data_IF_226532569349
#
_entry.id   IF_226532569349
#
_cell.length_a   1.000
_cell.length_b   1.000
_cell.length_c   1.000
_cell.angle_alpha   90.00
_cell.angle_beta   90.00
_cell.angle_gamma   90.00
#
_symmetry.space_group_name_H-M   'P 1'
#
loop_
_entity.id
_entity.type
_entity.pdbx_description
1 polymer ?
#
# COMPACT_ATOMS: atom_id res chain seq x y z
N UNK A 1 -10.72 -13.93 7.73
CA UNK A 1 -10.34 -12.77 8.48
C UNK A 1 -9.97 -12.41 7.58
N UNK A 2 -10.33 -10.82 8.30
CA UNK A 2 -9.20 -9.56 7.15
C UNK A 2 -8.14 -9.38 7.51
N UNK A 3 -7.57 -9.74 6.45
CA UNK A 3 -5.85 -9.38 6.55
C UNK A 3 -5.68 -8.57 5.69
N UNK A 4 -4.37 -7.87 5.55
CA UNK A 4 -3.73 -6.81 5.14
C UNK A 4 -3.89 -7.48 2.78
N UNK A 5 -4.08 -8.51 2.91
CA UNK A 5 -4.00 -8.79 1.45
C UNK A 5 -5.49 -8.98 0.82
N UNK A 6 -6.29 -8.76 2.29
CA UNK A 6 -8.05 -8.53 1.51
C UNK A 6 -8.43 -6.98 1.79
N UNK A 7 -7.14 -6.21 1.80
CA UNK A 7 -7.32 -4.65 2.76
C UNK A 7 -7.26 -4.52 0.54
N UNK A 8 -8.04 -3.43 0.75
CA UNK A 8 -7.96 -2.67 -0.86
C UNK A 8 -6.81 -1.54 -0.97
N UNK A 9 -6.28 -1.01 0.27
CA UNK A 9 -4.70 -0.36 0.23
C UNK A 9 -3.39 -1.47 0.59
N UNK A 10 -3.66 -2.44 0.32
CA UNK A 10 -2.57 -3.56 0.08
C UNK A 10 -2.43 -3.62 -1.46
N UNK A 11 -1.25 -3.03 -2.00
CA UNK A 11 -0.88 -3.19 -3.10
C UNK A 11 0.49 -3.80 -3.35
N UNK A 12 0.41 -4.42 -4.45
CA UNK A 12 1.73 -4.85 -5.03
C UNK A 12 2.84 -3.44 -5.81
N UNK A 13 3.88 -2.93 -4.82
CA UNK A 13 4.63 -2.12 -5.80
C UNK A 13 5.98 -2.63 -6.40
N UNK A 14 5.84 -2.48 -7.62
CA UNK A 14 6.95 -2.70 -8.36
C UNK A 14 8.04 -2.19 -8.68
N UNK A 15 9.40 -2.53 -8.37
CA UNK A 15 10.67 -1.87 -7.99
C UNK A 15 10.91 -2.40 -9.28
N UNK A 16 12.61 -2.22 -9.25
CA UNK A 16 13.36 -3.01 -10.60
C UNK A 16 13.64 -4.26 -10.82
N UNK A 17 14.13 -4.65 -9.18
CA UNK A 17 14.39 -6.50 -8.88
C UNK A 17 13.42 -7.02 -8.40
N UNK A 18 12.25 -6.64 -7.82
CA UNK A 18 11.36 -7.25 -7.15
C UNK A 18 9.94 -6.45 -6.63
N UNK A 19 9.01 -7.44 -6.60
CA UNK A 19 7.48 -6.40 -6.17
C UNK A 19 7.31 -6.79 -4.65
N UNK A 20 7.08 -5.66 -4.16
CA UNK A 20 6.37 -5.64 -2.86
C UNK A 20 5.17 -5.63 -2.05
N UNK A 21 4.67 -5.73 -1.58
CA UNK A 21 3.16 -5.33 -1.05
C UNK A 21 3.60 -3.90 0.05
N UNK A 22 2.63 -3.02 -0.41
CA UNK A 22 2.28 -2.02 0.54
C UNK A 22 1.58 -1.62 0.64
N UNK A 23 1.52 -0.35 1.70
CA UNK A 23 0.25 -0.30 2.54
C UNK A 23 0.07 1.16 2.03
N UNK A 24 -0.64 1.27 1.02
CA UNK A 24 -1.43 2.65 0.38
C UNK A 24 -1.89 3.61 1.26
N UNK A 25 -2.42 3.44 2.53
CA UNK A 25 -3.06 4.09 3.77
C UNK A 25 -2.01 4.55 4.51
N UNK A 26 -0.85 4.56 3.96
CA UNK A 26 0.15 5.63 4.50
C UNK A 26 0.41 6.86 3.81
N UNK A 27 -0.58 7.10 2.69
CA UNK A 27 -0.94 8.61 2.02
C UNK A 27 -1.40 8.75 2.10
N UNK A 28 -2.34 9.88 2.32
CA UNK A 28 -3.22 10.62 3.07
C UNK A 28 -4.08 10.98 1.36
N UNK A 29 -3.97 11.09 0.61
CA UNK A 29 -4.35 10.98 -0.83
C UNK A 29 -5.21 9.83 -1.07
N UNK A 30 -4.72 8.65 -0.50
CA UNK A 30 -5.40 7.38 -1.04
C UNK A 30 -6.59 7.37 0.13
N UNK A 31 -5.68 7.12 1.52
CA UNK A 31 -6.51 7.43 2.69
C UNK A 31 -8.30 7.93 2.95
N UNK A 32 -7.81 9.40 2.28
CA UNK A 32 -9.18 10.55 2.26
C UNK A 32 -9.95 9.78 1.10
N UNK A 33 -8.99 9.46 0.15
CA UNK A 33 -10.47 9.14 -0.93
C UNK A 33 -9.86 9.70 -2.02
N UNK A 34 -9.30 10.96 -1.62
CA UNK A 34 -8.93 12.08 -2.89
C UNK A 34 -8.11 11.20 -4.21
N UNK A 35 -7.69 10.04 -4.40
CA UNK A 35 -7.71 9.43 -5.35
C UNK A 35 -7.94 8.01 -4.88
N UNK A 36 -7.80 7.58 -6.29
CA UNK A 36 -8.32 5.96 -6.19
C UNK A 36 -7.29 5.03 -6.27
N UNK A 37 -7.52 3.99 -5.37
CA UNK A 37 -6.30 2.94 -4.64
C UNK A 37 -6.20 2.30 -6.30
N UNK A 38 -5.33 2.33 -6.84
CA UNK A 38 -4.61 1.70 -7.90
C UNK A 38 -4.20 -0.26 -7.63
N UNK A 39 -4.61 -0.53 -8.72
CA UNK A 39 -3.81 -2.34 -8.57
C UNK A 39 -2.60 -2.46 -8.01
N UNK A 40 -1.84 -1.26 -9.13
CA UNK A 40 -0.08 -1.80 -9.01
C UNK A 40 0.47 -0.72 -8.80
N UNK A 41 1.42 0.11 -8.16
CA UNK A 41 2.11 0.97 -8.27
C UNK A 41 3.53 0.63 -8.61
N UNK A 42 4.29 1.69 -9.58
CA UNK A 42 5.71 1.41 -9.52
C UNK A 42 6.42 2.01 -8.56
N UNK A 43 7.54 1.85 -7.77
CA UNK A 43 8.46 2.80 -7.13
C UNK A 43 8.25 3.56 -7.48
N UNK A 44 9.16 4.10 -8.64
CA UNK A 44 8.98 5.42 -8.90
C UNK A 44 8.29 6.00 -8.98
N UNK A 45 7.19 5.91 -9.26
CA UNK A 45 5.89 6.96 -8.83
C UNK A 45 5.49 6.86 -7.59
N UNK A 46 5.90 6.19 -6.39
CA UNK A 46 5.41 5.87 -5.11
C UNK A 46 6.35 6.93 -4.58
N UNK A 47 7.95 7.27 -4.88
CA UNK A 47 8.95 7.69 -4.69
C UNK A 47 8.53 8.92 -5.12
N UNK A 48 8.48 9.49 -5.98
CA UNK A 48 7.94 10.96 -6.73
C UNK A 48 6.76 11.18 -5.76
N UNK A 49 5.89 10.22 -5.87
CA UNK A 49 4.46 11.15 -5.17
C UNK A 49 4.89 11.81 -3.38
N UNK A 50 6.12 10.57 -2.53
CA UNK A 50 6.00 10.69 -1.17
C UNK A 50 7.31 10.37 -0.88
N UNK A 51 8.43 10.26 -1.20
CA UNK A 51 9.67 10.06 -1.25
C UNK A 51 9.73 8.55 -0.74
N UNK A 52 11.29 8.07 -0.75
CA UNK A 52 11.99 6.68 -0.21
C UNK A 52 11.36 6.43 1.17
N UNK A 53 11.69 7.36 2.30
CA UNK A 53 10.74 7.14 3.40
C UNK A 53 9.90 6.94 3.75
N UNK A 54 9.07 7.01 3.23
CA UNK A 54 7.67 6.18 2.56
C UNK A 54 7.36 5.09 2.37
N UNK A 55 7.81 5.15 1.29
CA UNK A 55 7.65 3.90 0.22
C UNK A 55 7.91 2.70 1.57
N UNK A 56 9.65 3.01 2.13
CA UNK A 56 10.17 1.78 3.06
C UNK A 56 8.55 1.53 3.98
N UNK A 57 8.71 2.62 5.07
CA UNK A 57 7.65 2.76 6.21
C UNK A 57 6.31 1.75 5.36
N UNK A 58 5.64 1.95 4.23
CA UNK A 58 4.56 1.65 3.56
C UNK A 58 4.65 -0.03 3.13
N UNK A 59 5.99 -0.41 2.94
CA UNK A 59 6.07 -2.03 2.87
C UNK A 59 6.00 -2.32 4.22
N UNK A 60 7.08 -1.90 5.10
CA UNK A 60 7.37 -2.62 6.25
C UNK A 60 5.84 -2.59 7.37
N UNK A 61 4.81 -1.94 7.07
CA UNK A 61 4.05 -1.91 7.57
C UNK A 61 2.56 -2.79 7.34
N UNK A 62 2.91 -3.70 5.82
CA UNK A 62 2.20 -4.55 5.51
C UNK A 62 2.46 -6.01 6.59
N UNK A 63 1.25 -6.49 6.68
CA UNK A 63 1.51 -7.75 7.57
C UNK A 63 0.45 -8.83 6.66
N UNK A 64 0.75 -9.51 5.56
CA UNK A 64 -0.05 -9.98 4.60
C UNK A 64 -0.93 -10.88 4.81
N UNK A 65 -0.70 -11.89 6.10
CA UNK A 65 -1.58 -13.27 6.60
C UNK A 65 -1.74 -12.60 7.91
N UNK A 66 -1.26 -11.82 8.34
CA UNK A 66 -2.29 -11.47 9.77
C UNK A 66 -3.30 -10.63 9.76
N UNK A 67 -3.49 -10.49 11.17
CA UNK A 67 -4.60 -9.49 11.15
C UNK A 67 -4.32 -7.75 10.48
N UNK A 68 -5.23 -7.58 9.92
CA UNK A 68 -5.29 -6.31 9.41
C UNK A 68 -5.28 -5.07 10.35
N UNK A 69 -4.32 -4.27 9.71
CA UNK A 69 -4.78 -2.27 10.90
C UNK A 69 -6.00 -1.94 10.83
N UNK A 70 -5.83 -0.87 12.04
CA UNK A 70 -7.27 -0.28 12.27
C UNK A 70 -7.66 0.31 10.11
N UNK A 71 -7.10 0.78 9.54
CA UNK A 71 -7.31 1.36 8.41
C UNK A 71 -8.22 -0.11 7.27
N UNK A 72 -8.34 -1.10 7.79
CA UNK A 72 -8.39 -2.28 6.96
C UNK A 72 -10.13 -1.44 5.90
N UNK A 73 -9.76 -1.92 4.56
CA UNK A 73 -11.05 -1.55 4.04
C UNK A 73 -11.29 -2.71 2.97
N UNK A 74 -12.29 -3.40 2.86
CA UNK A 74 -12.18 -4.60 1.93
C UNK A 74 -12.03 -4.35 0.42
N UNK A 75 -11.53 -4.81 -0.07
CA UNK A 75 -11.88 -5.37 -1.98
C UNK A 75 -13.52 -5.64 -2.09
N UNK A 76 -13.92 -4.28 -2.63
CA UNK A 76 -15.53 -4.93 -3.47
C UNK A 76 -15.39 -5.23 -4.59
#
# INVERSE_FOLDING_TARGET
MATCQGCRFCVPVIGREETRLACLATLDLYLSGERRVPAQLRAGDFIGLAGKEILVKAVEKVRPVRQACGFYCPKI
#
